data_IF_936058381247
#
_entry.id   IF_936058381247
#
_cell.length_a   1.000
_cell.length_b   1.000
_cell.length_c   1.000
_cell.angle_alpha   90.00
_cell.angle_beta   90.00
_cell.angle_gamma   90.00
#
_symmetry.space_group_name_H-M   'P 1'
#
loop_
_entity.id
_entity.type
_entity.pdbx_description
1 polymer ?
#
# COMPACT_ATOMS: atom_id res chain seq x y z
N UNK A 1 12.23 60.34 14.46
CA UNK A 1 11.27 60.23 15.27
C UNK A 1 10.47 59.43 15.94
N UNK A 2 9.92 60.19 16.75
CA UNK A 2 8.36 58.78 17.62
C UNK A 2 7.93 58.23 16.49
N UNK A 3 7.36 58.61 15.21
CA UNK A 3 6.69 57.92 14.43
C UNK A 3 7.26 57.01 13.83
N UNK A 4 8.50 57.00 13.34
CA UNK A 4 8.98 55.67 12.74
C UNK A 4 9.65 54.47 13.62
N UNK A 5 9.40 55.01 14.79
CA UNK A 5 9.59 53.67 15.99
C UNK A 5 8.33 53.00 16.61
N UNK A 6 7.04 53.73 16.37
CA UNK A 6 5.38 53.18 16.31
C UNK A 6 5.55 52.37 15.14
N UNK A 7 5.63 52.76 13.57
CA UNK A 7 5.42 52.06 12.52
C UNK A 7 6.51 50.60 12.03
N UNK A 8 7.53 51.00 12.77
CA UNK A 8 8.41 49.57 13.20
C UNK A 8 7.80 48.84 14.20
N UNK A 9 7.15 49.05 15.40
CA UNK A 9 6.77 48.03 16.23
C UNK A 9 5.53 47.39 15.37
N UNK A 10 4.32 48.28 14.74
CA UNK A 10 3.32 47.82 14.25
C UNK A 10 3.67 46.98 12.96
N UNK A 11 4.77 47.73 12.40
CA UNK A 11 5.12 46.36 10.87
C UNK A 11 5.21 45.25 11.11
N UNK A 12 6.06 45.13 12.31
CA UNK A 12 6.75 43.87 13.35
C UNK A 12 5.42 43.22 13.83
N UNK A 13 4.55 43.65 14.44
CA UNK A 13 3.03 42.73 14.79
C UNK A 13 2.34 42.48 13.80
N UNK A 14 2.02 43.13 12.68
CA UNK A 14 1.15 43.03 11.47
C UNK A 14 2.02 42.10 11.03
N UNK A 15 3.35 41.25 10.67
CA UNK A 15 4.05 40.79 9.80
C UNK A 15 3.56 38.90 10.88
N UNK A 16 4.19 38.85 12.47
CA UNK A 16 3.18 38.04 13.17
C UNK A 16 1.75 38.17 13.07
N UNK A 17 0.95 38.77 12.86
CA UNK A 17 -0.21 38.44 12.68
C UNK A 17 -0.79 37.97 10.94
N UNK A 18 -0.04 38.45 9.97
CA UNK A 18 0.09 38.16 8.74
C UNK A 18 0.00 36.05 8.92
N UNK A 19 1.85 35.91 9.42
CA UNK A 19 1.47 34.73 9.86
C UNK A 19 0.63 33.57 10.85
N UNK A 20 -0.25 34.23 11.39
CA UNK A 20 -1.18 33.76 12.45
C UNK A 20 -2.24 33.20 11.39
N UNK A 21 -2.77 34.50 10.34
CA UNK A 21 -3.94 34.06 9.17
C UNK A 21 -3.48 33.37 8.30
N UNK A 22 -2.25 32.58 7.98
CA UNK A 22 -1.77 32.09 7.23
C UNK A 22 -1.77 30.71 7.82
N UNK A 23 -1.63 30.49 8.77
CA UNK A 23 -1.44 29.03 9.45
C UNK A 23 -3.28 28.90 9.75
N UNK A 24 -3.77 29.34 10.32
CA UNK A 24 -5.07 29.66 10.30
C UNK A 24 -5.60 29.07 9.35
N UNK A 25 -6.01 29.88 8.14
CA UNK A 25 -5.96 29.11 6.30
C UNK A 25 -5.69 28.02 6.56
N UNK A 26 -4.28 27.74 6.74
CA UNK A 26 -3.57 26.85 6.70
C UNK A 26 -4.62 25.09 7.43
N UNK A 27 -4.68 25.29 8.47
CA UNK A 27 -5.46 24.77 9.19
C UNK A 27 -7.16 24.35 9.20
N UNK A 28 -7.77 25.86 8.27
CA UNK A 28 -9.24 25.31 8.04
C UNK A 28 -8.65 24.47 6.71
N UNK A 29 -8.11 24.64 5.78
CA UNK A 29 -8.04 23.96 4.88
C UNK A 29 -7.63 22.18 4.76
N UNK A 30 -6.52 21.24 6.11
CA UNK A 30 -6.30 20.61 6.26
C UNK A 30 -7.69 19.88 7.25
N UNK A 31 -8.35 20.96 8.23
CA UNK A 31 -10.00 20.09 8.28
C UNK A 31 -11.00 19.39 7.15
N UNK A 32 -10.74 19.85 6.21
CA UNK A 32 -11.74 19.76 5.12
C UNK A 32 -11.12 18.12 4.23
N UNK A 33 -11.86 16.95 4.01
CA UNK A 33 -10.90 15.98 3.73
C UNK A 33 -10.98 16.44 1.89
N UNK A 34 -11.38 17.16 1.22
CA UNK A 34 -11.23 17.32 -0.10
C UNK A 34 -9.87 18.24 -0.35
N UNK A 35 -9.53 18.96 0.86
CA UNK A 35 -8.46 20.56 0.47
C UNK A 35 -6.94 19.70 1.67
N UNK A 36 -7.48 18.35 2.47
CA UNK A 36 -6.62 18.06 3.22
C UNK A 36 -5.33 17.64 2.36
N UNK A 37 -4.17 17.59 3.08
CA UNK A 37 -3.05 16.64 2.25
C UNK A 37 -3.08 15.40 2.88
N UNK A 38 -2.56 14.36 2.68
CA UNK A 38 -2.36 12.59 2.98
C UNK A 38 -2.30 12.67 3.87
N UNK A 39 -1.59 13.24 5.36
CA UNK A 39 -1.43 12.86 6.63
C UNK A 39 -2.82 13.58 7.42
N UNK A 40 -3.29 14.75 7.12
CA UNK A 40 -4.74 14.53 7.62
C UNK A 40 -5.86 13.98 7.15
N UNK A 41 -6.07 13.71 5.64
CA UNK A 41 -6.75 12.59 5.49
C UNK A 41 -6.91 11.58 5.63
N UNK A 42 -6.09 10.83 6.14
CA UNK A 42 -5.79 9.53 7.14
C UNK A 42 -6.35 9.64 7.94
N UNK A 43 -6.45 10.87 9.05
CA UNK A 43 -6.81 11.21 10.69
C UNK A 43 -8.37 11.16 9.60
N UNK A 44 -9.05 12.23 9.22
CA UNK A 44 -10.04 12.15 8.81
C UNK A 44 -10.84 10.78 8.78
N UNK A 45 -10.70 10.04 7.66
CA UNK A 45 -10.71 8.95 7.11
C UNK A 45 -10.71 7.79 8.05
N UNK A 46 -9.96 7.98 9.08
CA UNK A 46 -9.41 6.94 9.98
C UNK A 46 -11.23 6.98 11.72
N UNK A 47 -11.56 8.06 11.69
CA UNK A 47 -12.58 8.66 12.13
C UNK A 47 -13.86 7.84 11.75
N UNK A 48 -13.90 7.45 10.53
CA UNK A 48 -15.27 6.58 9.53
C UNK A 48 -15.07 5.47 9.39
N UNK A 49 -13.42 4.56 10.51
CA UNK A 49 -12.96 3.13 10.20
C UNK A 49 -12.35 2.81 8.98
N UNK A 50 -11.97 3.98 7.75
CA UNK A 50 -11.31 4.14 6.66
C UNK A 50 -9.81 4.06 6.96
N UNK A 51 -9.02 2.89 6.78
CA UNK A 51 -8.00 2.63 7.08
C UNK A 51 -6.73 2.74 5.99
N UNK A 52 -6.04 3.90 5.70
CA UNK A 52 -5.35 3.77 4.53
C UNK A 52 -4.73 2.86 4.10
N UNK A 53 -4.68 2.02 2.71
CA UNK A 53 -4.18 0.66 2.52
C UNK A 53 -2.07 0.90 2.37
N UNK A 54 -1.55 0.04 2.90
CA UNK A 54 -0.31 0.25 2.44
C UNK A 54 0.63 -0.75 1.36
N UNK A 55 1.52 -0.42 1.04
CA UNK A 55 2.10 -1.23 -0.03
C UNK A 55 2.06 -2.39 0.41
N UNK A 56 2.41 -3.35 -0.73
CA UNK A 56 2.16 -4.79 0.04
C UNK A 56 3.89 -5.07 -1.35
N UNK A 57 4.26 -6.69 -0.54
CA UNK A 57 5.14 -6.93 -1.17
C UNK A 57 4.34 -8.16 -2.81
N UNK A 58 5.56 -8.22 -3.81
CA UNK A 58 4.97 -9.05 -4.82
C UNK A 58 5.38 -10.53 -4.60
N UNK A 59 4.59 -11.66 -4.62
CA UNK A 59 5.11 -13.43 -4.09
C UNK A 59 5.52 -13.76 -5.98
N UNK A 60 6.24 -14.48 -5.82
CA UNK A 60 6.85 -15.00 -7.54
C UNK A 60 7.46 -16.74 -7.11
N UNK A 61 7.06 -16.71 -8.37
CA UNK A 61 7.71 -18.53 -8.54
C UNK A 61 9.12 -18.74 -8.89
N UNK A 62 9.85 -19.12 -8.08
CA UNK A 62 11.45 -19.13 -8.24
C UNK A 62 11.70 -20.65 -8.74
N UNK A 63 12.32 -21.40 -9.89
CA UNK A 63 12.60 -22.35 -10.35
C UNK A 63 14.36 -22.56 -9.84
N UNK A 64 14.79 -23.76 -9.73
CA UNK A 64 16.21 -24.06 -9.48
C UNK A 64 16.51 -25.29 -9.75
N UNK A 65 18.11 -25.21 -9.99
CA UNK A 65 18.68 -27.04 -10.23
C UNK A 65 18.15 -27.73 -9.57
N UNK A 66 18.28 -27.49 -7.75
CA UNK A 66 18.57 -27.70 -6.53
C UNK A 66 17.85 -27.83 -5.64
N UNK A 67 17.33 -28.51 -4.15
CA UNK A 67 16.82 -28.25 -3.83
C UNK A 67 17.29 -27.15 -3.13
N UNK A 68 16.50 -26.28 -2.72
CA UNK A 68 16.38 -24.30 -1.60
C UNK A 68 16.36 -24.56 -0.56
N UNK A 69 17.00 -24.10 0.36
CA UNK A 69 16.35 -24.10 1.86
C UNK A 69 15.35 -23.05 2.08
N UNK A 70 14.24 -23.24 2.81
CA UNK A 70 13.95 -22.12 3.00
C UNK A 70 14.24 -21.50 3.90
N UNK A 71 13.58 -19.60 3.74
CA UNK A 71 14.40 -18.67 3.61
C UNK A 71 16.14 -18.43 2.85
N UNK A 72 16.28 -18.76 1.81
CA UNK A 72 17.26 -18.68 0.89
C UNK A 72 16.85 -17.07 0.36
N UNK A 73 17.87 -15.92 -0.15
CA UNK A 73 17.77 -15.39 -0.85
C UNK A 73 18.10 -15.22 -1.74
N UNK A 74 17.79 -14.54 -2.46
CA UNK A 74 18.20 -14.22 -3.86
C UNK A 74 18.38 -12.59 -4.38
N UNK A 75 18.86 -11.87 -5.38
CA UNK A 75 18.60 -10.92 -6.01
C UNK A 75 18.25 -10.80 -7.54
N UNK A 76 17.62 -10.48 -8.12
CA UNK A 76 17.14 -9.90 -9.15
C UNK A 76 17.24 -8.23 -9.39
N UNK A 77 18.26 -7.64 -10.29
CA UNK A 77 19.10 -5.90 -10.23
C UNK A 77 18.26 -5.58 -9.09
N UNK A 78 18.01 -4.55 -8.68
CA UNK A 78 17.65 -3.66 -7.03
C UNK A 78 16.80 -4.44 -5.90
N UNK A 79 16.18 -6.12 -6.69
CA UNK A 79 14.93 -6.28 -5.76
C UNK A 79 15.58 -7.53 -5.07
N UNK A 80 14.82 -8.02 -3.73
CA UNK A 80 15.49 -9.12 -3.22
C UNK A 80 14.63 -10.42 -2.96
N UNK A 81 14.11 -11.50 -3.06
CA UNK A 81 13.67 -12.38 -3.06
C UNK A 81 14.11 -13.87 -1.68
N UNK A 82 13.22 -13.67 -1.04
CA UNK A 82 13.09 -14.68 -0.26
C UNK A 82 12.18 -15.59 -0.31
N UNK A 83 12.81 -17.05 -0.52
CA UNK A 83 11.54 -18.38 -0.29
C UNK A 83 10.91 -18.39 0.95
N UNK A 84 9.92 -18.66 0.39
CA UNK A 84 8.55 -19.16 1.87
C UNK A 84 8.54 -20.64 1.80
N UNK A 85 8.07 -21.12 0.50
CA UNK A 85 7.53 -22.45 0.59
C UNK A 85 7.89 -22.84 -0.66
N UNK A 86 7.67 -24.56 -1.02
CA UNK A 86 8.10 -25.23 -1.81
C UNK A 86 6.50 -25.59 -2.59
N UNK A 87 6.21 -25.11 -4.17
CA UNK A 87 5.09 -25.29 -4.68
C UNK A 87 5.35 -26.93 -5.03
N UNK A 88 6.34 -27.31 -5.49
CA UNK A 88 6.21 -28.77 -6.34
C UNK A 88 8.22 -28.78 -5.76
N UNK A 89 8.19 -29.45 -4.93
CA UNK A 89 9.63 -29.98 -4.16
C UNK A 89 10.45 -30.97 -5.82
N UNK A 90 9.83 -31.93 -6.02
CA UNK A 90 9.94 -32.58 -7.26
C UNK A 90 11.09 -31.96 -8.54
N UNK A 91 9.92 -30.76 -9.07
CA UNK A 91 10.62 -29.88 -9.75
C UNK A 91 11.46 -28.49 -9.08
N UNK A 92 11.75 -28.75 -8.52
CA UNK A 92 12.71 -27.37 -7.18
C UNK A 92 11.65 -26.31 -7.68
N UNK A 93 10.57 -26.19 -7.52
CA UNK A 93 9.71 -24.94 -7.51
C UNK A 93 9.63 -24.51 -6.32
N UNK A 94 9.87 -22.89 -6.27
CA UNK A 94 9.75 -22.71 -4.68
C UNK A 94 8.70 -21.29 -5.63
N UNK A 95 8.11 -20.94 -3.76
CA UNK A 95 7.46 -19.87 -3.42
C UNK A 95 8.27 -19.20 -3.24
N UNK A 96 8.46 -17.60 -3.34
CA UNK A 96 9.40 -16.33 -2.72
C UNK A 96 8.57 -15.36 -2.66
N UNK A 97 8.69 -14.39 -1.68
CA UNK A 97 8.27 -13.06 -1.57
C UNK A 97 9.32 -12.26 -1.87
N UNK A 98 8.94 -11.26 -2.32
CA UNK A 98 9.76 -9.99 -2.48
C UNK A 98 10.18 -9.08 -1.38
N UNK A 99 11.32 -8.76 -1.10
CA UNK A 99 11.21 -8.07 0.71
C UNK A 99 11.24 -6.39 0.04
N UNK A 100 11.07 -6.17 -0.80
CA UNK A 100 10.82 -4.76 -1.22
C UNK A 100 9.04 -4.55 -1.17
N UNK A 101 8.56 -4.08 -0.85
CA UNK A 101 6.94 -3.57 -1.09
C UNK A 101 6.56 -2.48 -2.11
N UNK A 102 5.40 -2.86 -3.22
CA UNK A 102 5.32 -1.61 -4.28
C UNK A 102 5.18 -3.19 -5.66
N UNK A 103 4.56 -2.16 -6.53
CA UNK A 103 4.75 -2.78 -7.82
C UNK A 103 5.22 -2.82 -9.08
N UNK A 104 6.56 -2.75 -8.48
CA UNK A 104 8.50 -2.41 -9.08
C UNK A 104 9.14 -3.95 -9.34
N UNK A 105 8.29 -4.99 -8.76
CA UNK A 105 8.77 -6.36 -8.89
C UNK A 105 7.47 -6.77 -9.61
N UNK A 106 6.59 -6.43 -9.97
CA UNK A 106 5.64 -7.31 -10.67
C UNK A 106 5.49 -7.44 -12.23
N UNK A 107 6.78 -7.00 -13.06
CA UNK A 107 7.12 -7.63 -14.33
C UNK A 107 8.68 -8.18 -14.85
N UNK A 108 9.23 -8.31 -13.41
CA UNK A 108 10.66 -8.63 -13.15
C UNK A 108 10.27 -10.56 -13.86
N UNK A 109 11.11 -10.72 -14.45
CA UNK A 109 11.34 -12.03 -14.42
C UNK A 109 12.96 -12.52 -14.77
N UNK A 110 13.73 -13.33 -14.84
CA UNK A 110 14.99 -14.04 -15.27
C UNK A 110 15.74 -14.63 -14.23
N UNK A 111 17.13 -14.69 -14.57
CA UNK A 111 17.62 -15.25 -14.08
C UNK A 111 18.60 -14.84 -12.36
N UNK A 112 18.49 -15.69 -10.97
CA UNK A 112 18.58 -14.68 -10.09
C UNK A 112 19.96 -15.17 -9.62
N UNK A 113 20.40 -13.91 -8.81
CA UNK A 113 21.77 -14.34 -8.66
C UNK A 113 21.53 -14.98 -6.67
N UNK A 114 22.19 -15.62 -6.17
CA UNK A 114 21.82 -15.85 -5.23
C UNK A 114 22.73 -15.13 -3.78
N UNK A 115 22.37 -14.74 -3.14
CA UNK A 115 22.74 -14.15 -1.68
C UNK A 115 23.23 -14.85 -1.11
N UNK A 116 22.46 -16.14 -0.39
CA UNK A 116 23.01 -16.50 0.32
C UNK A 116 23.88 -18.05 -0.17
N UNK A 117 24.69 -18.99 0.56
CA UNK A 117 24.89 -19.95 -0.40
C UNK A 117 24.12 -21.01 -0.23
N UNK A 118 24.07 -21.75 -1.37
CA UNK A 118 23.30 -23.30 -2.08
C UNK A 118 23.89 -23.84 -1.86
N UNK A 119 24.33 -25.07 -1.43
CA UNK A 119 24.93 -26.25 -1.96
C UNK A 119 24.35 -26.97 -2.68
N UNK A 120 25.16 -26.97 -4.31
CA UNK A 120 24.80 -27.35 -5.07
C UNK A 120 23.87 -26.44 -6.49
N UNK A 121 23.36 -25.63 -5.86
CA UNK A 121 22.79 -24.15 -6.87
C UNK A 121 23.73 -23.94 -7.99
N UNK A 122 23.87 -24.09 -8.99
CA UNK A 122 23.89 -23.71 -10.16
C UNK A 122 22.99 -22.36 -11.17
N UNK A 123 21.97 -22.58 -10.73
CA UNK A 123 20.53 -22.02 -11.56
C UNK A 123 19.69 -22.05 -10.80
N UNK A 124 19.53 -20.78 -10.52
CA UNK A 124 18.24 -20.21 -10.06
C UNK A 124 17.26 -19.10 -11.17
N UNK A 125 16.04 -18.91 -11.51
CA UNK A 125 15.37 -18.61 -12.27
C UNK A 125 13.98 -18.11 -11.58
N UNK A 126 13.38 -16.56 -11.56
CA UNK A 126 12.14 -16.05 -11.68
C UNK A 126 11.24 -15.78 -12.36
N UNK A 127 10.66 -17.52 -12.67
CA UNK A 127 9.25 -17.62 -13.89
C UNK A 127 8.35 -17.13 -14.06
N UNK A 128 7.77 -16.61 -13.42
CA UNK A 128 6.46 -15.67 -12.98
C UNK A 128 5.78 -14.93 -11.65
N UNK A 129 5.54 -14.20 -11.66
CA UNK A 129 4.99 -13.35 -10.63
C UNK A 129 3.46 -14.32 -10.40
N UNK A 130 3.64 -14.49 -9.04
CA UNK A 130 2.07 -15.04 -8.63
C UNK A 130 1.06 -14.52 -8.00
N UNK A 131 1.56 -13.12 -7.22
CA UNK A 131 0.63 -12.18 -6.64
C UNK A 131 1.65 -10.57 -6.82
N UNK A 132 0.85 -9.88 -7.79
CA UNK A 132 1.33 -8.75 -7.64
C UNK A 132 1.55 -8.00 -6.55
N UNK A 133 2.83 -7.12 -6.21
CA UNK A 133 2.68 -6.26 -5.03
C UNK A 133 2.10 -4.64 -5.38
N UNK A 134 1.12 -3.98 -4.52
CA UNK A 134 0.94 -2.95 -4.93
C UNK A 134 1.44 -1.59 -4.06
N UNK A 135 1.68 -0.48 -4.60
CA UNK A 135 1.98 0.92 -3.64
C UNK A 135 1.16 0.86 -2.79
N UNK A 136 1.42 2.01 -1.99
CA UNK A 136 0.80 2.72 -1.02
C UNK A 136 -0.37 3.34 -1.29
N UNK A 137 -1.37 3.27 -0.97
CA UNK A 137 -2.94 4.10 -1.72
C UNK A 137 -2.43 5.59 -1.85
N UNK A 138 -2.84 6.41 -2.62
CA UNK A 138 -2.63 7.43 -2.91
C UNK A 138 -3.56 8.78 -1.77
N UNK A 139 -3.42 9.63 -2.14
CA UNK A 139 -4.38 10.78 -1.72
C UNK A 139 -5.61 10.29 -2.75
N UNK A 140 -5.34 10.38 -3.75
CA UNK A 140 -7.27 10.84 -4.18
C UNK A 140 -7.81 9.24 -4.44
N UNK A 141 -7.05 8.17 -4.25
CA UNK A 141 -7.34 6.38 -3.99
C UNK A 141 -8.46 6.64 -2.98
N UNK A 142 -7.42 6.90 -1.82
CA UNK A 142 -8.37 7.04 -0.22
C UNK A 142 -9.74 8.17 -0.09
N UNK A 143 -9.20 9.19 -0.58
CA UNK A 143 -10.53 10.30 -0.83
C UNK A 143 -11.84 9.79 -1.05
N UNK A 144 -11.76 9.42 -2.56
CA UNK A 144 -12.51 8.25 -3.52
C UNK A 144 -13.04 7.46 -2.62
N UNK A 145 -12.37 6.41 -1.73
CA UNK A 145 -12.75 5.62 -0.33
C UNK A 145 -13.86 6.16 0.65
N UNK A 146 -13.14 7.41 0.88
CA UNK A 146 -13.07 8.05 1.57
C UNK A 146 -15.02 8.50 1.60
N UNK A 147 -15.37 9.19 0.15
CA UNK A 147 -16.60 9.76 -0.66
C UNK A 147 -17.24 8.47 -0.49
N UNK A 148 -16.97 6.92 -0.97
CA UNK A 148 -17.93 6.05 -0.74
C UNK A 148 -18.33 5.63 -0.01
N UNK A 149 -17.80 5.56 1.27
CA UNK A 149 -18.37 5.50 2.10
C UNK A 149 -19.69 6.03 2.59
N UNK A 150 -19.58 6.84 1.96
CA UNK A 150 -21.32 7.94 2.48
C UNK A 150 -22.36 7.48 1.60
N UNK A 151 -21.91 6.94 0.51
CA UNK A 151 -22.70 6.66 -0.45
C UNK A 151 -23.55 5.01 -0.19
N UNK A 152 -22.71 4.45 0.58
CA UNK A 152 -22.92 2.52 0.54
C UNK A 152 -23.09 2.77 1.61
N UNK A 153 -24.87 2.97 2.10
CA UNK A 153 -25.61 2.39 2.95
C UNK A 153 -25.59 0.91 3.26
N UNK A 154 -24.37 0.49 4.27
CA UNK A 154 -24.49 -0.95 4.72
C UNK A 154 -25.45 -1.64 5.55
N UNK A 155 -26.47 -1.59 4.85
CA UNK A 155 -27.65 -2.31 5.74
C UNK A 155 -27.45 -3.70 6.22
N UNK A 156 -27.57 -4.27 7.23
CA UNK A 156 -27.34 -5.62 7.64
C UNK A 156 -27.51 -6.75 6.60
N UNK A 157 -26.97 -7.75 6.14
CA UNK A 157 -27.22 -8.47 5.35
C UNK A 157 -27.35 -8.39 3.47
N UNK A 158 -26.82 -6.89 3.23
CA UNK A 158 -26.74 -7.03 1.88
C UNK A 158 -25.74 -7.13 1.21
N UNK A 159 -25.87 -6.93 0.04
CA UNK A 159 -24.14 -7.27 -1.00
C UNK A 159 -23.40 -6.10 -1.07
N UNK A 160 -23.52 -5.01 -0.44
CA UNK A 160 -22.59 -4.14 -0.42
C UNK A 160 -22.09 -4.11 0.88
N UNK A 161 -22.34 -4.62 1.69
CA UNK A 161 -21.55 -5.12 3.75
C UNK A 161 -20.85 -6.61 3.26
N UNK A 162 -21.44 -7.71 2.70
CA UNK A 162 -20.75 -8.67 2.29
C UNK A 162 -19.67 -8.57 1.60
N UNK A 163 -19.45 -7.56 0.47
CA UNK A 163 -18.25 -7.15 -0.70
C UNK A 163 -17.28 -6.30 0.91
N UNK A 164 -18.03 -5.45 1.09
CA UNK A 164 -17.07 -4.91 2.23
C UNK A 164 -15.92 -5.58 3.21
N UNK A 165 -16.76 -6.40 3.65
CA UNK A 165 -16.52 -7.16 4.92
C UNK A 165 -15.17 -8.46 4.14
N UNK A 166 -15.70 -8.58 3.11
CA UNK A 166 -14.70 -9.94 2.67
C UNK A 166 -13.60 -8.90 1.34
N UNK A 167 -13.85 -8.11 1.17
CA UNK A 167 -12.49 -7.02 0.59
C UNK A 167 -11.78 -6.60 1.91
N UNK A 168 -12.00 -6.58 3.20
CA UNK A 168 -11.32 -5.98 4.23
C UNK A 168 -10.15 -6.87 4.65
N UNK A 169 -10.67 -7.93 3.80
CA UNK A 169 -9.71 -9.17 4.44
C UNK A 169 -8.24 -9.09 3.70
N UNK A 170 -7.25 -9.32 4.39
CA UNK A 170 -6.03 -9.11 3.80
C UNK A 170 -5.52 -9.98 2.33
N UNK A 171 -5.32 -9.59 1.29
CA UNK A 171 -5.20 -10.79 -0.05
C UNK A 171 -6.28 -11.06 -0.44
N UNK A 172 -7.28 -10.64 -0.59
CA UNK A 172 -8.35 -10.95 -1.04
C UNK A 172 -8.75 -9.21 -2.54
N UNK A 173 -8.61 -9.40 -3.43
CA UNK A 173 -8.09 -8.21 -4.60
C UNK A 173 -10.03 -8.48 -4.77
N UNK A 174 -10.96 -9.03 -4.43
CA UNK A 174 -12.32 -8.67 -5.06
C UNK A 174 -13.42 -10.02 -4.54
N UNK A 175 -14.60 -9.81 -4.40
CA UNK A 175 -15.23 -10.85 -4.19
C UNK A 175 -16.59 -10.93 -5.06
N UNK A 176 -17.22 -11.57 -5.68
CA UNK A 176 -18.69 -11.88 -6.17
C UNK A 176 -19.71 -12.32 -5.42
N UNK A 177 -21.04 -11.42 -4.80
CA UNK A 177 -21.86 -11.68 -3.96
C UNK A 177 -22.79 -12.43 -5.08
N UNK A 178 -23.62 -13.56 -4.77
CA UNK A 178 -24.80 -13.89 -5.44
C UNK A 178 -26.17 -13.76 -4.30
N UNK A 179 -27.20 -12.99 -4.70
CA UNK A 179 -28.14 -12.64 -3.57
C UNK A 179 -28.80 -13.66 -3.60
N UNK A 180 -28.96 -14.47 -3.88
CA UNK A 180 -29.84 -15.64 -4.08
C UNK A 180 -29.11 -17.19 -5.06
N UNK A 181 -28.84 -17.95 -3.91
CA UNK A 181 -28.75 -19.73 -4.84
C UNK A 181 -29.96 -20.16 -4.25
N UNK A 182 -30.09 -20.26 -6.23
CA UNK A 182 -31.68 -21.01 -6.26
C UNK A 182 -31.69 -22.52 -6.24
N UNK A 183 -30.76 -23.03 -6.11
CA UNK A 183 -30.55 -24.46 -5.72
C UNK A 183 -29.59 -25.01 -7.35
N UNK A 184 -29.88 -26.32 -7.17
CA UNK A 184 -29.18 -27.52 -8.12
C UNK A 184 -30.41 -27.27 -9.02
#
# INVERSE_FOLDING_TARGET
GEGYLLYNALAALSYEIQKLYIQLNYLYEQSHADTADLDELVKIAKDRGIYRKTATSAYVSVKANCKLPIGSRFSLKSYHYRVIEAINANLYTYKAICEETGSGANNLTGELTAIDYVDGLEKAELTQVLINGTDDETRDALYARYLQSFTTESFGGNIAQYKEQVGAIAGVGGCKVEPVWNGP
#
